data_IF_623607512069
#
_entry.id   IF_623607512069
#
_cell.length_a   1.000
_cell.length_b   1.000
_cell.length_c   1.000
_cell.angle_alpha   90.00
_cell.angle_beta   90.00
_cell.angle_gamma   90.00
#
_symmetry.space_group_name_H-M   'P 1'
#
loop_
_entity.id
_entity.type
_entity.pdbx_description
1 polymer ?
#
# COMPACT_ATOMS: atom_id res chain seq x y z
N UNK A 1 -5.46 23.75 28.46
CA UNK A 1 -6.52 23.39 27.87
C UNK A 1 -7.41 23.37 26.17
N UNK A 2 -7.20 22.13 25.85
CA UNK A 2 -8.01 21.77 24.49
C UNK A 2 -9.20 22.89 24.12
N UNK A 3 -8.70 23.10 22.65
CA UNK A 3 -10.26 23.79 21.76
C UNK A 3 -10.30 22.78 21.24
N UNK A 4 -11.25 21.57 20.42
CA UNK A 4 -10.88 20.56 19.73
C UNK A 4 -11.36 21.27 17.95
N UNK A 5 -10.59 20.65 17.51
CA UNK A 5 -11.14 20.44 15.80
C UNK A 5 -11.96 19.52 15.77
N UNK A 6 -13.27 19.87 15.67
CA UNK A 6 -14.67 18.77 15.54
C UNK A 6 -14.07 18.48 13.87
N UNK A 7 -14.70 17.22 13.31
CA UNK A 7 -14.66 16.83 12.00
C UNK A 7 -15.03 17.67 11.47
N UNK A 8 -14.41 17.93 9.82
CA UNK A 8 -14.44 18.58 9.25
C UNK A 8 -16.10 18.08 8.14
N UNK A 9 -17.15 17.84 8.48
CA UNK A 9 -18.06 16.97 6.96
C UNK A 9 -18.66 17.77 6.83
N UNK A 10 -18.21 19.42 6.20
CA UNK A 10 -19.33 19.91 5.36
C UNK A 10 -19.39 18.95 4.26
N UNK A 11 -20.52 18.74 3.60
CA UNK A 11 -20.12 18.21 1.85
C UNK A 11 -19.96 19.46 1.30
N UNK A 12 -18.34 19.23 0.71
CA UNK A 12 -17.92 20.40 -0.35
C UNK A 12 -18.87 19.96 -1.33
N UNK A 13 -19.49 21.04 -1.51
CA UNK A 13 -19.99 21.02 -3.31
C UNK A 13 -19.35 21.92 -3.61
N UNK A 14 -18.65 21.22 -4.24
CA UNK A 14 -17.62 21.88 -5.55
C UNK A 14 -18.62 22.74 -6.86
N UNK A 15 -18.92 24.05 -6.41
CA UNK A 15 -19.28 24.51 -7.52
C UNK A 15 -18.67 24.36 -8.83
N UNK A 16 -20.05 24.10 -9.46
CA UNK A 16 -19.24 23.50 -11.47
C UNK A 16 -18.46 24.25 -11.75
N UNK A 17 -17.17 24.20 -12.70
CA UNK A 17 -16.69 24.70 -13.32
C UNK A 17 -17.26 25.30 -14.60
N UNK A 18 -17.91 26.63 -14.69
CA UNK A 18 -18.69 27.47 -15.64
C UNK A 18 -17.84 27.16 -17.11
N UNK A 19 -18.45 27.11 -18.38
CA UNK A 19 -17.62 26.82 -19.67
C UNK A 19 -16.93 28.42 -19.52
N UNK A 20 -16.91 29.21 -18.97
CA UNK A 20 -15.22 30.47 -19.46
C UNK A 20 -14.71 29.45 -18.07
N UNK A 21 -14.51 29.11 -17.66
CA UNK A 21 -13.75 28.56 -16.47
C UNK A 21 -12.79 27.87 -16.86
N UNK A 22 -13.29 26.76 -17.84
CA UNK A 22 -12.66 25.71 -18.78
C UNK A 22 -11.86 26.34 -20.13
N UNK A 23 -12.39 27.08 -20.50
CA UNK A 23 -11.72 27.61 -21.45
C UNK A 23 -10.67 28.54 -21.04
N UNK A 24 -10.78 29.04 -20.07
CA UNK A 24 -9.60 29.60 -19.55
C UNK A 24 -8.81 28.72 -18.96
N UNK A 25 -8.90 27.70 -18.11
CA UNK A 25 -7.43 26.72 -18.40
C UNK A 25 -7.22 26.02 -18.81
N UNK A 26 -8.13 25.49 -20.22
CA UNK A 26 -7.58 25.04 -21.50
C UNK A 26 -6.75 25.98 -22.09
N UNK A 27 -6.80 27.22 -22.29
CA UNK A 27 -5.83 28.18 -22.81
C UNK A 27 -4.45 28.39 -22.22
N UNK A 28 -4.65 28.33 -20.64
CA UNK A 28 -3.10 28.26 -19.82
C UNK A 28 -2.44 27.46 -19.71
N UNK A 29 -3.27 26.09 -19.76
CA UNK A 29 -1.91 24.68 -20.12
C UNK A 29 -1.70 24.97 -21.78
N UNK A 30 -2.50 25.63 -22.57
CA UNK A 30 -2.00 25.29 -24.08
C UNK A 30 -0.35 26.35 -23.46
N UNK A 31 -0.99 27.62 -23.57
CA UNK A 31 0.52 28.66 -23.17
C UNK A 31 1.63 27.78 -22.26
N UNK A 32 1.11 27.14 -21.62
CA UNK A 32 2.46 26.59 -20.38
C UNK A 32 3.22 25.55 -21.68
N UNK A 33 2.35 24.58 -21.91
CA UNK A 33 2.74 23.74 -23.33
C UNK A 33 3.68 24.67 -24.39
N UNK A 34 3.35 25.48 -25.00
CA UNK A 34 4.06 26.39 -25.73
C UNK A 34 5.38 26.72 -25.31
N UNK A 35 5.55 27.63 -24.30
CA UNK A 35 6.80 27.89 -23.81
C UNK A 35 7.59 27.02 -22.83
N UNK A 36 6.98 25.58 -22.42
CA UNK A 36 7.80 24.75 -21.88
C UNK A 36 8.79 23.94 -22.85
N UNK A 37 7.73 23.87 -24.23
CA UNK A 37 8.68 23.39 -25.14
C UNK A 37 9.34 24.03 -25.92
N UNK A 38 9.50 25.50 -26.05
CA UNK A 38 10.35 26.95 -26.51
C UNK A 38 11.96 26.99 -25.08
N UNK A 39 11.52 26.57 -24.18
CA UNK A 39 12.46 26.72 -23.02
C UNK A 39 13.14 25.45 -22.87
N UNK A 40 12.22 24.02 -22.57
CA UNK A 40 13.34 22.81 -22.43
C UNK A 40 13.50 22.03 -23.58
N UNK A 41 13.04 22.38 -24.83
CA UNK A 41 13.03 21.15 -25.71
C UNK A 41 12.06 20.36 -26.05
N UNK A 42 12.31 19.16 -26.68
CA UNK A 42 11.77 17.84 -27.04
C UNK A 42 12.56 16.70 -25.55
N UNK A 43 12.02 17.15 -24.68
CA UNK A 43 12.35 16.69 -23.51
C UNK A 43 11.26 15.50 -22.92
N UNK A 44 11.49 14.23 -22.42
CA UNK A 44 10.36 13.24 -21.89
C UNK A 44 9.52 13.65 -20.61
N UNK A 45 8.74 12.95 -20.23
CA UNK A 45 7.82 13.40 -19.07
C UNK A 45 8.46 13.41 -17.67
N UNK A 46 10.08 12.48 -17.72
CA UNK A 46 10.46 12.28 -16.38
C UNK A 46 11.26 13.41 -15.58
N UNK A 47 11.28 14.43 -16.50
CA UNK A 47 11.76 15.68 -15.44
C UNK A 47 10.93 16.26 -14.89
N UNK A 48 9.78 16.48 -15.36
CA UNK A 48 8.67 16.84 -14.95
C UNK A 48 7.83 16.22 -13.73
N UNK A 49 8.10 15.14 -13.83
CA UNK A 49 7.59 14.19 -12.60
C UNK A 49 8.83 14.11 -11.30
N UNK A 50 9.77 13.95 -11.58
CA UNK A 50 11.08 14.43 -10.49
C UNK A 50 10.75 15.83 -9.98
N UNK A 51 10.81 17.28 -10.75
CA UNK A 51 10.34 18.01 -10.24
C UNK A 51 9.15 18.32 -9.43
N UNK A 52 7.54 17.46 -9.85
CA UNK A 52 6.72 17.16 -9.04
C UNK A 52 6.87 16.91 -7.87
N UNK A 53 7.61 15.87 -7.12
CA UNK A 53 8.10 15.58 -6.85
C UNK A 53 8.40 16.49 -5.54
N UNK A 54 8.91 17.70 -5.68
CA UNK A 54 9.65 18.70 -4.62
C UNK A 54 8.51 19.89 -4.78
N UNK A 55 8.34 20.18 -5.62
CA UNK A 55 7.04 21.26 -5.27
C UNK A 55 5.82 20.60 -4.68
N UNK A 56 5.71 18.84 -4.15
CA UNK A 56 4.49 18.80 -3.56
C UNK A 56 5.19 18.55 -2.10
N UNK A 57 6.96 18.76 -1.85
CA UNK A 57 7.14 18.88 -0.48
C UNK A 57 7.38 20.25 -0.21
N UNK A 58 7.59 21.47 -1.09
CA UNK A 58 6.76 23.03 -0.76
C UNK A 58 5.69 23.18 -0.78
N UNK A 59 4.89 22.56 -1.19
CA UNK A 59 3.27 22.89 -0.86
C UNK A 59 3.13 22.35 0.10
N UNK A 60 3.58 21.18 0.65
CA UNK A 60 3.42 20.50 1.80
C UNK A 60 3.81 21.32 3.43
N UNK A 61 4.69 21.69 3.11
CA UNK A 61 5.54 23.27 3.85
C UNK A 61 4.58 24.66 4.17
N UNK A 62 4.44 25.08 2.76
CA UNK A 62 3.15 26.05 2.95
C UNK A 62 1.84 25.90 2.29
N UNK A 63 1.06 24.97 3.03
CA UNK A 63 -0.51 24.61 2.18
C UNK A 63 -1.58 25.96 1.45
N UNK A 64 -0.44 27.05 2.24
CA UNK A 64 -1.87 28.34 2.42
C UNK A 64 -0.81 29.34 0.61
N UNK A 65 0.61 28.76 0.28
CA UNK A 65 0.65 29.36 -0.92
C UNK A 65 0.17 28.79 -2.26
N UNK A 66 -0.60 29.54 -2.35
CA UNK A 66 -1.38 29.38 -4.17
C UNK A 66 -0.39 28.89 -5.46
N UNK A 67 0.79 29.52 -5.32
CA UNK A 67 1.99 29.05 -6.52
C UNK A 67 2.23 28.14 -6.56
N UNK A 68 2.75 27.55 -4.98
CA UNK A 68 3.23 25.53 -5.12
C UNK A 68 2.48 25.07 -5.45
N UNK A 69 0.60 25.16 -5.39
CA UNK A 69 -0.51 24.35 -6.13
C UNK A 69 0.22 24.39 -7.66
N UNK A 70 0.14 25.48 -8.55
CA UNK A 70 0.00 25.92 -9.66
C UNK A 70 1.31 25.14 -10.06
N UNK A 71 2.28 24.79 -9.24
CA UNK A 71 3.60 24.41 -10.20
C UNK A 71 2.81 23.18 -10.31
N UNK A 72 2.61 22.47 -9.05
CA UNK A 72 2.21 21.27 -9.64
C UNK A 72 1.37 20.57 -10.54
N UNK A 73 0.12 21.19 -10.41
CA UNK A 73 -0.50 21.60 -11.64
C UNK A 73 0.12 21.58 -13.38
N UNK A 74 0.86 22.33 -12.98
CA UNK A 74 1.59 22.38 -14.17
C UNK A 74 2.63 21.48 -14.67
N UNK A 75 3.36 21.11 -13.92
CA UNK A 75 4.27 19.74 -14.12
C UNK A 75 3.40 18.84 -14.27
N UNK A 76 2.59 18.57 -13.62
CA UNK A 76 1.67 17.31 -14.08
C UNK A 76 1.00 17.13 -15.61
N UNK A 77 0.54 18.61 -15.91
CA UNK A 77 0.16 19.09 -17.36
C UNK A 77 1.41 18.45 -17.98
N UNK A 78 2.61 18.86 -17.92
CA UNK A 78 4.25 18.74 -18.79
C UNK A 78 3.99 17.58 -18.87
N UNK A 79 4.39 16.41 -17.84
CA UNK A 79 4.41 15.03 -18.00
C UNK A 79 3.33 14.66 -18.83
N UNK A 80 2.44 14.43 -18.66
CA UNK A 80 1.13 13.82 -18.89
C UNK A 80 1.20 13.95 -20.55
N UNK A 81 1.60 15.43 -21.06
CA UNK A 81 1.67 15.70 -22.33
C UNK A 81 2.63 14.75 -23.39
N UNK A 82 3.89 14.90 -22.10
CA UNK A 82 5.19 14.54 -23.00
C UNK A 82 5.30 12.85 -23.05
N UNK A 83 4.36 12.30 -21.83
CA UNK A 83 4.24 10.65 -21.73
C UNK A 83 2.87 10.07 -23.03
N UNK A 84 2.26 11.68 -23.76
CA UNK A 84 1.26 11.16 -24.94
C UNK A 84 -0.18 11.15 -24.50
N UNK A 85 -0.11 11.22 -22.81
CA UNK A 85 -1.39 11.22 -22.68
C UNK A 85 -2.33 11.89 -22.70
N UNK A 86 -3.76 11.49 -23.43
CA UNK A 86 -5.05 12.58 -23.37
C UNK A 86 -5.46 12.58 -21.93
N UNK A 87 -6.22 13.72 -22.19
CA UNK A 87 -7.31 14.17 -21.18
C UNK A 87 -8.36 12.94 -21.16
N UNK A 88 -9.06 12.28 -22.01
CA UNK A 88 -9.54 10.97 -21.67
C UNK A 88 -8.95 9.85 -21.18
N UNK A 89 -7.99 9.46 -21.61
CA UNK A 89 -7.17 8.30 -21.02
C UNK A 89 -6.74 8.18 -19.42
N UNK A 90 -6.81 9.57 -18.95
CA UNK A 90 -6.13 10.06 -17.70
C UNK A 90 -7.50 10.03 -16.82
N UNK A 91 -9.04 10.19 -17.43
CA UNK A 91 -9.83 10.38 -16.92
C UNK A 91 -10.29 9.15 -16.50
N UNK A 92 -10.83 8.24 -17.66
CA UNK A 92 -10.72 6.42 -17.76
C UNK A 92 -9.96 5.96 -16.38
N UNK A 93 -8.65 6.14 -16.56
CA UNK A 93 -7.59 5.70 -15.66
C UNK A 93 -7.66 5.75 -14.20
N UNK A 94 -8.35 6.94 -13.95
CA UNK A 94 -8.63 7.96 -12.51
C UNK A 94 -9.91 7.27 -12.06
N UNK A 95 -11.17 7.07 -13.26
CA UNK A 95 -12.21 6.13 -12.48
C UNK A 95 -11.98 4.63 -11.96
N UNK A 96 -11.20 3.88 -13.18
CA UNK A 96 -10.80 2.47 -12.27
C UNK A 96 -10.16 2.50 -11.31
N UNK A 97 -9.37 3.18 -11.27
CA UNK A 97 -8.27 3.80 -10.03
C UNK A 97 -9.09 3.80 -9.02
N UNK A 98 -10.09 5.14 -8.77
CA UNK A 98 -11.01 5.26 -7.61
C UNK A 98 -11.76 4.05 -7.44
N UNK A 99 -12.74 3.32 -8.17
CA UNK A 99 -13.04 1.71 -7.83
C UNK A 99 -11.97 1.41 -6.78
N UNK A 100 -10.93 0.75 -7.33
CA UNK A 100 -9.64 -0.09 -6.67
C UNK A 100 -9.63 0.77 -5.52
N UNK A 101 -9.23 2.00 -5.02
CA UNK A 101 -8.99 2.83 -4.02
C UNK A 101 -10.29 2.16 -3.26
N UNK A 102 -11.75 2.60 -3.56
CA UNK A 102 -12.40 2.24 -2.61
C UNK A 102 -13.09 0.79 -1.90
N UNK A 103 -12.40 -0.25 -2.73
CA UNK A 103 -12.36 -1.44 -1.98
C UNK A 103 -11.35 -2.08 -1.36
N UNK A 104 -10.47 -0.94 -0.76
CA UNK A 104 -9.22 -1.58 -0.02
C UNK A 104 -9.40 -0.91 1.44
N UNK A 105 -8.71 -1.98 2.13
CA UNK A 105 -9.12 -1.54 3.66
C UNK A 105 -7.84 -0.43 3.77
N UNK A 106 -8.36 0.39 4.44
CA UNK A 106 -7.38 1.65 5.21
C UNK A 106 -7.12 1.54 6.73
N UNK A 107 -5.81 2.07 7.06
CA UNK A 107 -6.01 2.41 8.66
C UNK A 107 -6.37 3.57 9.06
N UNK A 108 -6.34 3.81 10.21
CA UNK A 108 -7.20 5.12 11.07
C UNK A 108 -6.54 5.97 10.70
N UNK A 109 -7.49 6.97 10.23
CA UNK A 109 -6.71 8.29 10.12
C UNK A 109 -5.85 9.16 10.60
N UNK A 110 -4.59 9.86 10.18
CA UNK A 110 -3.60 10.10 10.79
C UNK A 110 -3.35 11.76 10.58
N UNK A 111 -3.41 13.26 10.74
CA UNK A 111 -3.25 13.89 10.16
C UNK A 111 -2.00 14.36 9.75
N UNK A 112 -1.45 15.24 8.63
CA UNK A 112 -0.01 15.55 8.02
C UNK A 112 0.91 14.30 7.59
N UNK A 113 0.26 12.66 7.91
CA UNK A 113 0.62 11.51 7.33
C UNK A 113 0.18 10.73 6.16
N UNK A 114 1.22 10.37 5.36
CA UNK A 114 0.55 9.38 4.04
C UNK A 114 0.21 8.50 4.73
N UNK A 115 -0.92 8.21 3.83
CA UNK A 115 -1.94 6.56 4.18
C UNK A 115 -1.69 5.45 3.10
N UNK A 116 -1.18 4.43 3.49
CA UNK A 116 -1.00 3.06 2.96
C UNK A 116 -2.21 2.29 2.99
N UNK A 117 -2.54 1.66 2.22
CA UNK A 117 -3.58 0.25 2.04
C UNK A 117 -3.14 -0.52 2.16
N UNK A 118 -3.78 -0.89 3.27
CA UNK A 118 -3.31 -2.34 4.20
C UNK A 118 -2.84 -3.64 2.75
N UNK A 119 -1.94 -4.29 2.50
CA UNK A 119 -1.59 -5.59 2.18
C UNK A 119 -2.19 -6.48 2.69
N UNK A 120 -2.92 -7.46 2.52
CA UNK A 120 -2.91 -9.19 3.16
C UNK A 120 -1.38 -9.41 2.60
N UNK A 121 -1.29 -9.99 4.30
CA UNK A 121 -0.03 -10.91 3.92
C UNK A 121 -0.75 -11.99 3.60
N UNK A 122 -0.43 -13.04 2.43
CA UNK A 122 -0.73 -14.23 1.76
C UNK A 122 -0.16 -14.86 3.25
N UNK A 123 -0.51 -15.74 3.48
CA UNK A 123 -0.46 -17.08 4.87
C UNK A 123 0.97 -17.53 4.40
N UNK A 124 1.30 -17.77 5.62
CA UNK A 124 3.07 -18.70 5.67
C UNK A 124 2.50 -19.68 4.53
N UNK A 125 3.81 -20.08 3.23
CA UNK A 125 3.92 -20.99 2.48
C UNK A 125 4.37 -21.76 3.00
N UNK A 126 3.58 -23.14 3.58
CA UNK A 126 4.30 -24.20 3.90
C UNK A 126 4.69 -25.26 2.59
N UNK A 127 6.21 -25.24 2.91
CA UNK A 127 6.61 -26.59 1.69
C UNK A 127 5.99 -27.66 1.68
N UNK A 128 5.59 -28.59 0.84
CA UNK A 128 5.76 -30.45 0.95
C UNK A 128 6.56 -30.62 2.04
N UNK A 129 6.37 -31.68 2.73
CA UNK A 129 6.50 -32.43 3.78
C UNK A 129 7.10 -31.23 4.76
N UNK A 130 6.94 -30.54 5.14
CA UNK A 130 6.72 -29.68 6.32
C UNK A 130 5.46 -29.83 6.92
N UNK A 131 5.72 -29.16 8.46
CA UNK A 131 4.55 -29.19 9.46
C UNK A 131 4.35 -27.14 10.37
N UNK A 132 3.51 -26.63 9.54
CA UNK A 132 3.74 -25.45 10.87
C UNK A 132 3.78 -25.65 11.97
N UNK A 133 4.61 -25.88 13.42
CA UNK A 133 4.18 -26.10 14.67
C UNK A 133 4.68 -24.60 15.65
N UNK A 134 4.63 -24.85 16.77
CA UNK A 134 4.45 -23.96 17.69
C UNK A 134 6.01 -23.78 17.86
N UNK A 135 7.11 -22.95 17.88
CA UNK A 135 8.78 -23.21 18.37
C UNK A 135 8.64 -23.60 20.02
N UNK A 136 7.53 -23.38 20.69
CA UNK A 136 7.84 -24.00 21.89
C UNK A 136 6.62 -24.81 22.14
N UNK A 137 6.65 -26.33 22.21
CA UNK A 137 6.32 -26.76 22.41
C UNK A 137 4.68 -26.92 23.43
N UNK A 138 3.41 -27.30 23.13
CA UNK A 138 2.42 -26.80 23.90
C UNK A 138 2.50 -28.04 25.02
N UNK A 139 1.45 -27.56 26.11
CA UNK A 139 1.55 -28.93 27.36
C UNK A 139 0.87 -30.11 26.61
N UNK A 140 0.18 -29.80 25.66
CA UNK A 140 -0.49 -31.34 24.71
C UNK A 140 0.38 -32.20 24.02
N UNK A 141 1.18 -31.04 23.23
CA UNK A 141 2.29 -32.16 22.54
C UNK A 141 2.96 -32.58 23.84
N UNK A 142 3.19 -31.59 24.36
CA UNK A 142 4.72 -32.64 25.69
C UNK A 142 3.42 -33.44 26.55
N UNK A 143 2.64 -33.72 26.28
CA UNK A 143 1.74 -34.80 27.18
C UNK A 143 1.58 -36.19 25.93
N UNK A 144 1.45 -35.68 25.00
CA UNK A 144 1.26 -36.60 23.88
C UNK A 144 2.76 -37.33 23.85
N UNK A 145 3.91 -36.48 23.42
CA UNK A 145 5.36 -37.12 24.09
C UNK A 145 5.43 -38.05 24.95
N UNK A 146 4.76 -37.96 25.87
CA UNK A 146 5.02 -38.40 27.40
C UNK A 146 4.42 -39.79 27.43
N UNK A 147 3.22 -39.87 26.29
CA UNK A 147 2.10 -40.79 26.89
C UNK A 147 2.02 -41.76 25.69
N UNK A 148 3.14 -41.47 24.43
CA UNK A 148 3.06 -43.02 23.53
C UNK A 148 3.85 -43.54 23.52
N UNK A 149 4.05 -44.62 22.50
CA UNK A 149 4.60 -45.82 22.95
C UNK A 149 5.87 -45.09 22.13
N UNK A 150 6.94 -45.21 22.98
CA UNK A 150 8.29 -45.03 22.55
C UNK A 150 9.24 -45.81 23.09
N UNK A 151 9.04 -46.56 24.00
CA UNK A 151 10.14 -47.72 24.50
C UNK A 151 9.97 -49.01 23.92
N UNK A 152 11.20 -49.97 23.61
CA UNK A 152 10.92 -50.84 23.45
C UNK A 152 12.41 -51.77 24.11
N UNK A 153 11.94 -52.62 24.79
CA UNK A 153 12.73 -53.56 25.27
C UNK A 153 13.33 -54.25 24.76
N UNK A 154 14.48 -54.93 24.43
CA UNK A 154 15.22 -56.05 23.51
C UNK A 154 15.31 -57.02 24.83
N UNK A 155 15.61 -58.62 24.34
CA UNK A 155 15.58 -60.05 24.99
C UNK A 155 17.06 -59.49 25.77
N UNK A 156 17.99 -58.89 25.71
CA UNK A 156 19.00 -58.62 26.47
C UNK A 156 18.89 -57.60 27.18
N UNK A 157 17.56 -57.42 27.87
CA UNK A 157 17.08 -56.42 28.91
C UNK A 157 17.63 -54.77 28.35
N UNK A 158 18.13 -55.09 27.39
CA UNK A 158 18.18 -53.36 26.98
C UNK A 158 17.25 -52.61 26.47
N UNK A 159 17.21 -50.97 26.50
CA UNK A 159 15.96 -50.41 25.63
C UNK A 159 16.29 -49.89 24.34
N UNK A 160 15.44 -49.38 23.48
CA UNK A 160 15.53 -48.30 22.52
C UNK A 160 14.28 -47.44 22.54
N UNK A 161 14.54 -46.31 22.58
CA UNK A 161 13.40 -45.24 21.68
C UNK A 161 13.41 -44.78 20.67
N UNK A 162 12.34 -45.23 20.46
CA UNK A 162 11.59 -44.72 19.37
C UNK A 162 11.21 -43.15 19.27
N UNK A 163 12.43 -41.78 19.36
CA UNK A 163 12.47 -40.91 18.87
C UNK A 163 11.18 -40.31 17.84
N UNK A 164 10.91 -41.46 16.52
CA UNK A 164 9.88 -41.04 15.53
C UNK A 164 8.21 -41.20 16.19
N UNK A 165 8.26 -41.85 16.93
CA UNK A 165 7.26 -41.92 17.53
C UNK A 165 6.45 -41.03 18.13
N UNK A 166 7.68 -40.50 19.03
CA UNK A 166 7.42 -39.53 20.20
C UNK A 166 7.22 -37.79 19.26
N UNK A 167 7.84 -38.07 18.10
CA UNK A 167 7.96 -36.75 17.28
C UNK A 167 6.41 -36.59 16.48
N UNK A 168 5.84 -38.27 15.75
CA UNK A 168 4.56 -37.92 15.48
C UNK A 168 3.54 -37.86 15.93
N UNK A 169 4.03 -37.91 17.40
CA UNK A 169 2.68 -38.16 18.79
C UNK A 169 2.44 -36.58 18.93
N UNK A 170 4.13 -35.98 19.17
CA UNK A 170 4.12 -34.21 19.33
C UNK A 170 3.29 -33.37 18.14
N UNK A 171 3.55 -33.97 16.51
CA UNK A 171 2.97 -33.14 15.27
C UNK A 171 1.57 -33.50 15.05
N UNK A 172 0.56 -34.61 15.66
CA UNK A 172 -0.22 -35.12 15.47
C UNK A 172 -1.24 -33.70 16.62
N UNK A 173 -0.81 -33.85 18.16
CA UNK A 173 -0.98 -32.99 18.95
C UNK A 173 -0.91 -31.75 18.58
N UNK A 174 -0.13 -30.88 17.80
CA UNK A 174 0.02 -29.73 17.47
C UNK A 174 -1.35 -29.13 16.92
N UNK A 175 -1.41 -27.65 17.48
CA UNK A 175 -2.60 -27.07 17.00
C UNK A 175 -2.43 -26.44 15.64
N UNK A 176 -3.54 -26.58 14.81
CA UNK A 176 -3.80 -26.35 13.44
C UNK A 176 -4.03 -25.33 13.77
N UNK A 177 -3.76 -24.12 12.77
CA UNK A 177 -4.47 -23.01 12.48
C UNK A 177 -4.64 -22.94 10.91
#
# INVERSE_FOLDING_TARGET
MLQGGGPVSETYNLPEEKGASLQLRNLIRKRHAEWSDSTFGNVGPVGPLKHLSKEALEAAAEPGDLSEWADMQFLLWDAQRRAGISDGEITAAMEEKLKVNMARQWPEPKDGEPRLHIKEQPAPVVPDGYALVPVEPTDEMIAAAMNCEDVLFNSDESFCVQFGNIYEAMLAAAPQK
#
